data_IF_593478272081
#
_entry.id   IF_593478272081
#
_cell.length_a   1.000
_cell.length_b   1.000
_cell.length_c   1.000
_cell.angle_alpha   90.00
_cell.angle_beta   90.00
_cell.angle_gamma   90.00
#
_symmetry.space_group_name_H-M   'P 1'
#
loop_
_entity.id
_entity.type
_entity.pdbx_description
1 polymer ?
#
# COMPACT_ATOMS: atom_id res chain seq x y z
N UNK A 1 19.98 4.47 -5.19
CA UNK A 1 19.13 4.06 -3.29
C UNK A 1 18.01 5.49 -3.48
N UNK A 2 16.79 5.32 -2.44
CA UNK A 2 15.61 6.34 -2.62
C UNK A 2 16.26 7.59 -1.88
N UNK A 3 15.28 8.75 -2.45
CA UNK A 3 15.51 10.14 -2.12
C UNK A 3 14.75 10.21 -1.38
N UNK A 4 15.26 10.76 -0.33
CA UNK A 4 14.88 11.10 1.05
C UNK A 4 14.05 12.62 1.48
N UNK A 5 12.89 12.17 1.72
CA UNK A 5 11.93 12.90 1.97
C UNK A 5 10.90 13.08 0.42
N UNK A 6 10.80 11.82 -0.24
CA UNK A 6 9.93 11.61 -1.03
C UNK A 6 8.60 10.47 -0.90
N UNK A 7 8.90 9.71 -0.01
CA UNK A 7 8.15 8.58 0.62
C UNK A 7 6.62 8.85 0.33
N UNK A 8 6.18 10.17 0.68
CA UNK A 8 4.43 10.45 0.31
C UNK A 8 4.30 10.15 -0.98
N UNK A 9 5.18 10.27 -2.30
CA UNK A 9 5.37 10.19 -3.40
C UNK A 9 5.26 9.04 -3.80
N UNK A 10 6.02 8.23 -3.88
CA UNK A 10 6.02 6.81 -3.55
C UNK A 10 4.67 5.77 -3.14
N UNK A 11 4.09 6.05 -2.14
CA UNK A 11 2.85 5.36 -1.76
C UNK A 11 1.84 5.88 -2.60
N UNK A 12 1.54 7.05 -3.32
CA UNK A 12 0.87 7.48 -4.07
C UNK A 12 0.88 6.32 -5.70
N UNK A 13 2.56 6.61 -5.72
CA UNK A 13 2.86 5.96 -7.34
C UNK A 13 2.44 4.75 -6.94
N UNK A 14 2.78 3.84 -6.00
CA UNK A 14 2.06 2.60 -5.67
C UNK A 14 0.77 1.98 -6.10
N UNK A 15 -0.16 3.17 -5.47
CA UNK A 15 -1.52 2.85 -5.80
C UNK A 15 -1.86 3.04 -7.58
N UNK A 16 -0.99 3.66 -7.84
CA UNK A 16 -1.63 4.44 -9.23
C UNK A 16 -0.84 3.46 -9.96
N UNK A 17 0.37 3.04 -9.94
CA UNK A 17 0.52 1.42 -11.03
C UNK A 17 0.25 0.36 -10.27
N UNK A 18 -0.42 0.24 -9.19
CA UNK A 18 -1.34 -1.11 -9.39
C UNK A 18 -2.80 -1.35 -9.88
N UNK A 19 -2.27 -1.42 -11.15
CA UNK A 19 -3.22 -1.52 -12.64
C UNK A 19 -4.19 -2.40 -12.14
N UNK A 20 -5.46 -2.54 -12.57
CA UNK A 20 -6.40 -4.05 -12.10
C UNK A 20 -6.20 -4.73 -13.46
N UNK A 21 -6.08 -5.61 -13.66
CA UNK A 21 -6.72 -7.22 -14.28
C UNK A 21 -7.06 -6.54 -15.71
N UNK A 22 -7.94 -5.67 -15.60
CA UNK A 22 -8.71 -5.16 -17.00
C UNK A 22 -7.96 -4.00 -17.58
N UNK A 23 -6.73 -3.73 -17.43
CA UNK A 23 -5.64 -2.83 -17.62
C UNK A 23 -5.56 -1.58 -17.17
N UNK A 24 -5.79 -0.62 -17.33
CA UNK A 24 -5.08 0.63 -17.24
C UNK A 24 -6.55 1.24 -15.76
N UNK A 25 -5.96 1.56 -14.94
CA UNK A 25 -6.34 2.41 -13.83
C UNK A 25 -7.90 3.20 -14.34
N UNK A 26 -8.58 2.82 -14.25
CA UNK A 26 -9.60 4.21 -14.64
C UNK A 26 -9.74 5.62 -13.15
N UNK A 27 -9.98 7.07 -14.08
CA UNK A 27 -9.95 8.11 -12.85
C UNK A 27 -11.06 7.80 -12.08
N UNK A 28 -12.08 7.19 -12.31
CA UNK A 28 -13.14 6.72 -12.10
C UNK A 28 -13.04 5.36 -11.74
N UNK A 29 -14.36 4.94 -10.32
CA UNK A 29 -14.56 3.66 -10.13
C UNK A 29 -13.54 2.61 -8.88
N UNK A 30 -14.62 2.00 -8.23
CA UNK A 30 -13.44 0.95 -7.61
C UNK A 30 -13.04 -0.57 -7.87
N UNK A 31 -12.56 -0.06 -8.95
CA UNK A 31 -12.24 -1.42 -9.38
C UNK A 31 -10.48 -1.54 -8.90
N UNK A 32 -10.24 -2.41 -7.81
CA UNK A 32 -9.38 -3.48 -6.98
C UNK A 32 -8.21 -3.32 -8.18
N UNK A 33 -6.95 -2.73 -7.59
CA UNK A 33 -5.76 -3.44 -8.57
C UNK A 33 -5.32 -4.33 -8.51
N UNK A 34 -4.65 -5.00 -9.36
CA UNK A 34 -3.92 -6.53 -8.98
C UNK A 34 -3.58 -6.94 -8.11
N UNK A 35 -2.60 -6.07 -7.40
CA UNK A 35 -2.18 -6.26 -6.08
C UNK A 35 -2.34 -5.85 -4.81
N UNK A 36 -3.64 -5.14 -4.98
CA UNK A 36 -4.44 -4.64 -4.40
C UNK A 36 -4.11 -3.72 -3.15
N UNK A 37 -3.79 -2.79 -3.73
CA UNK A 37 -2.82 -1.55 -2.71
C UNK A 37 -3.91 -0.55 -2.75
N UNK A 38 -4.63 -0.26 -1.58
CA UNK A 38 -5.66 0.18 -0.89
C UNK A 38 -5.55 2.16 -1.33
N UNK A 39 -6.73 2.43 -1.72
CA UNK A 39 -6.75 3.56 -2.58
C UNK A 39 -5.73 4.76 -1.84
N UNK A 40 -5.20 5.66 -2.48
CA UNK A 40 -3.69 5.97 -1.61
C UNK A 40 -3.83 7.51 -2.89
N UNK A 41 -3.60 8.64 -2.01
CA UNK A 41 -3.74 10.04 -2.68
C UNK A 41 -2.84 11.19 -1.94
N UNK A 42 -2.48 11.97 -3.02
CA UNK A 42 -1.99 13.02 -1.93
C UNK A 42 -2.58 14.32 -1.61
N UNK A 43 -2.47 14.12 -0.34
CA UNK A 43 -3.65 15.50 0.46
C UNK A 43 -2.94 16.85 0.83
N UNK A 44 -3.33 17.88 0.97
CA UNK A 44 -3.48 18.70 2.16
C UNK A 44 -4.32 18.66 2.96
N UNK A 45 -3.51 18.90 4.24
CA UNK A 45 -4.36 18.54 5.55
C UNK A 45 -4.15 19.08 6.90
N UNK A 46 -4.66 19.63 7.79
CA UNK A 46 -5.05 20.68 8.71
C UNK A 46 -5.23 20.15 9.64
N UNK A 47 -4.64 19.34 11.12
CA UNK A 47 -5.07 18.94 12.05
C UNK A 47 -4.31 19.05 13.39
N UNK A 48 -4.96 19.51 14.32
CA UNK A 48 -4.63 19.56 15.72
C UNK A 48 -3.35 18.30 16.44
N UNK A 49 -3.60 16.91 15.65
CA UNK A 49 -2.92 16.19 15.88
C UNK A 49 -1.86 15.72 15.35
N UNK A 50 -1.20 16.60 14.16
CA UNK A 50 -0.31 16.42 13.64
C UNK A 50 1.19 17.11 14.78
N UNK A 51 2.33 17.20 14.36
CA UNK A 51 3.40 18.18 14.82
C UNK A 51 3.71 19.15 14.55
N UNK A 52 3.04 20.14 15.08
CA UNK A 52 3.13 21.46 14.77
C UNK A 52 4.77 22.04 15.63
N UNK A 53 5.72 22.33 15.81
CA UNK A 53 6.77 22.79 15.94
C UNK A 53 6.18 24.63 16.34
N UNK A 54 5.38 25.03 15.72
CA UNK A 54 5.16 26.79 16.23
C UNK A 54 3.17 26.77 15.49
N UNK A 55 2.83 27.22 14.64
CA UNK A 55 1.36 27.81 14.14
C UNK A 55 0.72 26.50 14.04
N UNK A 56 -0.19 26.39 13.82
CA UNK A 56 -1.15 25.36 12.98
C UNK A 56 -0.76 25.38 11.96
N UNK A 57 -0.16 24.16 10.69
CA UNK A 57 0.20 24.65 9.70
C UNK A 57 -0.69 23.03 9.04
N UNK A 58 -0.99 23.09 7.86
CA UNK A 58 -1.58 22.24 6.70
C UNK A 58 -0.35 21.62 6.18
N UNK A 59 -0.31 20.24 6.46
CA UNK A 59 0.70 18.94 5.64
C UNK A 59 0.40 18.96 4.42
N UNK A 60 1.28 18.44 3.42
CA UNK A 60 0.99 17.66 2.42
C UNK A 60 1.58 16.15 2.76
N UNK A 61 0.92 14.97 2.22
CA UNK A 61 1.24 13.52 2.58
C UNK A 61 0.55 12.87 1.59
N UNK A 62 0.81 11.66 2.08
CA UNK A 62 0.04 10.64 1.20
C UNK A 62 -0.86 10.33 2.08
N UNK A 63 -2.08 10.09 1.73
CA UNK A 63 -3.43 9.76 2.98
C UNK A 63 -3.79 8.37 1.93
N UNK A 64 -3.74 6.81 2.74
CA UNK A 64 -4.06 5.55 2.41
C UNK A 64 -5.06 5.43 3.06
N UNK A 65 -6.60 4.54 2.00
CA UNK A 65 -7.52 4.71 2.74
C UNK A 65 -7.27 2.97 4.00
N UNK A 66 -7.92 3.66 4.82
CA UNK A 66 -7.91 2.56 6.18
C UNK A 66 -8.69 0.86 5.12
N UNK A 67 -8.52 -0.37 5.28
CA UNK A 67 -8.89 -1.33 5.18
C UNK A 67 -8.52 -1.78 5.99
N UNK A 68 -10.31 -2.76 7.01
CA UNK A 68 -10.54 -3.61 8.11
C UNK A 68 -9.61 -5.06 7.69
N UNK A 69 -8.95 -5.21 8.74
CA UNK A 69 -8.15 -6.28 8.45
C UNK A 69 -8.07 -7.19 9.84
N UNK A 70 -7.43 -8.69 9.57
CA UNK A 70 -6.98 -9.07 11.08
C UNK A 70 -5.94 -9.35 11.31
N UNK A 71 -4.51 -8.05 11.22
CA UNK A 71 -3.35 -7.86 12.01
C UNK A 71 -2.04 -8.00 10.33
N UNK A 72 -1.31 -8.05 10.75
CA UNK A 72 0.55 -8.20 9.82
C UNK A 72 0.07 -9.67 9.75
N UNK A 73 1.18 -10.14 8.85
CA UNK A 73 1.43 -11.79 8.54
C UNK A 73 2.88 -11.92 9.65
N UNK A 74 3.17 -10.85 10.29
CA UNK A 74 4.73 -11.15 11.52
C UNK A 74 4.54 -12.68 12.30
N UNK A 75 3.04 -13.00 12.60
CA UNK A 75 2.79 -14.37 13.02
C UNK A 75 2.42 -15.23 12.51
N UNK A 76 2.25 -14.95 11.20
CA UNK A 76 1.56 -15.97 10.42
C UNK A 76 2.59 -16.78 9.67
N UNK A 77 2.66 -18.39 9.87
CA UNK A 77 3.29 -18.88 9.18
C UNK A 77 3.09 -19.16 7.47
N UNK A 78 3.84 -19.44 6.77
CA UNK A 78 3.84 -19.22 4.85
C UNK A 78 3.18 -20.03 4.30
N UNK A 79 2.80 -21.49 4.94
CA UNK A 79 1.60 -22.36 4.91
C UNK A 79 0.10 -21.61 4.35
N UNK A 80 -0.03 -20.41 5.12
CA UNK A 80 -1.69 -20.19 5.63
C UNK A 80 -2.05 -18.96 4.43
N UNK A 81 -0.64 -19.15 3.64
CA UNK A 81 -0.96 -17.71 2.49
C UNK A 81 -1.32 -18.61 1.09
N UNK A 82 -2.48 -17.84 0.27
CA UNK A 82 -3.08 -18.28 -0.78
C UNK A 82 -1.68 -18.12 -1.94
N UNK A 83 -1.02 -18.90 -2.77
CA UNK A 83 -0.17 -18.97 -3.60
C UNK A 83 -0.52 -17.54 -5.15
N UNK A 84 -1.87 -17.03 -5.11
CA UNK A 84 -2.26 -16.28 -5.79
C UNK A 84 -1.75 -14.60 -4.81
N UNK A 85 -2.36 -14.94 -3.70
CA UNK A 85 -2.35 -13.09 -3.17
C UNK A 85 -0.68 -13.04 -2.96
N UNK A 86 0.26 -13.88 -3.02
CA UNK A 86 1.80 -14.27 -2.52
C UNK A 86 1.67 -13.23 -4.53
N UNK A 87 2.20 -14.09 -4.90
CA UNK A 87 2.24 -13.66 -6.45
C UNK A 87 1.78 -12.88 -6.53
N UNK A 88 0.81 -11.88 -6.53
CA UNK A 88 -0.10 -10.75 -6.80
C UNK A 88 0.96 -9.37 -6.51
N UNK A 89 1.09 -9.71 -4.88
CA UNK A 89 2.32 -8.62 -4.18
C UNK A 89 3.60 -8.98 -4.94
N UNK A 90 4.30 -10.01 -4.96
CA UNK A 90 5.73 -10.02 -5.84
C UNK A 90 5.93 -9.54 -6.91
N UNK A 91 4.65 -9.74 -7.79
CA UNK A 91 4.74 -8.81 -9.20
C UNK A 91 5.13 -7.31 -9.16
N UNK A 92 4.08 -7.06 -8.25
CA UNK A 92 4.00 -5.28 -7.77
C UNK A 92 5.37 -5.02 -7.20
N UNK A 93 5.82 -5.85 -6.12
CA UNK A 93 7.04 -5.11 -5.59
C UNK A 93 8.68 -5.31 -6.41
N UNK A 94 8.32 -6.56 -7.97
CA UNK A 94 9.32 -6.32 -8.27
C UNK A 94 9.40 -5.57 -9.78
N UNK A 95 8.00 -5.16 -9.90
CA UNK A 95 8.02 -3.36 -10.67
C UNK A 95 8.53 -2.18 -10.15
N UNK A 96 8.23 -2.16 -8.91
CA UNK A 96 8.66 -0.84 -8.37
C UNK A 96 10.05 -1.11 -7.33
N UNK A 97 10.82 -2.05 -7.63
CA UNK A 97 12.33 -2.63 -6.52
C UNK A 97 11.53 -2.26 -4.89
N UNK A 98 10.76 -2.50 -5.02
CA UNK A 98 10.28 -2.38 -3.18
C UNK A 98 11.32 -2.94 -1.83
N UNK A 99 12.85 -2.48 -1.48
CA UNK A 99 13.42 -2.24 -0.97
C UNK A 99 13.30 -2.64 0.29
N UNK A 100 12.11 -2.32 1.11
CA UNK A 100 11.53 -2.88 2.35
C UNK A 100 10.19 -3.23 2.65
N UNK A 101 10.24 -4.44 1.55
CA UNK A 101 9.04 -5.62 1.79
C UNK A 101 9.15 -6.41 2.71
N UNK A 102 8.04 -6.45 4.30
CA UNK A 102 8.79 -7.47 4.85
C UNK A 102 7.04 -7.81 5.36
N UNK A 103 6.84 -8.88 6.21
CA UNK A 103 5.90 -9.49 6.64
C UNK A 103 4.71 -8.44 7.85
N UNK A 104 5.44 -7.72 8.50
CA UNK A 104 4.79 -6.21 8.57
C UNK A 104 4.27 -5.10 7.70
N UNK A 105 4.50 -5.29 6.74
CA UNK A 105 4.20 -4.49 5.41
C UNK A 105 2.87 -5.14 4.71
N UNK A 106 2.82 -6.48 5.43
CA UNK A 106 1.64 -7.09 5.02
C UNK A 106 0.34 -7.72 6.08
N UNK A 107 -1.03 -6.49 5.58
CA UNK A 107 -2.03 -6.86 6.49
C UNK A 107 -3.08 -8.51 6.07
N UNK A 108 -3.14 -9.31 6.58
CA UNK A 108 -4.08 -9.93 6.08
C UNK A 108 -5.67 -9.65 6.91
N UNK A 109 -6.59 -10.25 5.60
CA UNK A 109 -8.11 -10.27 6.33
C UNK A 109 -8.85 -12.09 5.62
N UNK A 110 -9.61 -11.56 6.29
CA UNK A 110 -10.83 -12.93 5.86
C UNK A 110 -11.73 -12.34 4.80
N UNK A 111 -11.89 -12.70 4.04
CA UNK A 111 -13.10 -12.50 3.41
C UNK A 111 -14.71 -13.72 4.23
N UNK A 112 -15.55 -12.96 4.52
CA UNK A 112 -16.82 -13.60 5.02
C UNK A 112 -16.90 -14.90 4.23
N UNK A 113 -17.01 -15.26 3.33
CA UNK A 113 -17.83 -16.03 2.51
C UNK A 113 -17.36 -16.88 1.88
N UNK A 114 -15.70 -16.85 1.69
CA UNK A 114 -14.77 -17.74 0.71
C UNK A 114 -13.88 -18.05 2.03
N UNK A 115 -13.80 -19.55 2.69
CA UNK A 115 -12.49 -19.17 3.71
C UNK A 115 -11.11 -18.53 3.19
N UNK A 116 -10.47 -18.40 1.85
CA UNK A 116 -9.41 -17.94 2.01
C UNK A 116 -9.16 -16.32 2.43
N UNK A 117 -8.17 -16.32 2.82
CA UNK A 117 -7.45 -15.57 3.13
C UNK A 117 -6.78 -14.34 2.08
N UNK A 118 -7.38 -13.14 2.17
CA UNK A 118 -6.51 -12.23 1.64
C UNK A 118 -5.46 -11.00 1.76
N UNK A 119 -4.35 -10.71 1.11
CA UNK A 119 -3.04 -9.98 1.83
C UNK A 119 -3.69 -8.80 0.79
N UNK A 120 -3.24 -7.69 1.80
CA UNK A 120 -3.44 -6.09 1.76
C UNK A 120 -1.37 -5.71 1.23
N UNK A 121 -1.26 -5.20 0.32
CA UNK A 121 0.44 -4.77 0.61
C UNK A 121 0.16 -3.65 1.18
N UNK A 122 0.62 -2.59 2.33
CA UNK A 122 0.54 -1.05 2.41
C UNK A 122 2.39 -1.41 2.94
N UNK A 123 2.62 0.39 3.17
CA UNK A 123 3.78 0.91 2.89
C UNK A 123 4.82 0.98 1.92
N UNK A 124 4.79 1.58 0.78
CA UNK A 124 5.65 1.67 -0.26
C UNK A 124 6.32 2.10 -0.24
N UNK A 125 6.60 3.69 1.08
CA UNK A 125 7.70 4.56 0.49
C UNK A 125 8.95 4.45 0.49
N UNK A 126 9.66 3.33 0.42
CA UNK A 126 10.95 2.43 -0.16
C UNK A 126 10.61 2.33 -0.91
N UNK A 127 9.75 2.12 -2.27
CA UNK A 127 10.12 1.26 -3.79
C UNK A 127 10.09 2.60 -4.63
N UNK A 128 10.60 2.74 -5.61
CA UNK A 128 10.98 3.18 -6.94
C UNK A 128 12.45 4.31 -6.58
N UNK A 129 13.37 3.02 -6.16
CA UNK A 129 14.82 3.74 -6.03
C UNK A 129 15.32 4.45 -7.38
N UNK A 130 16.30 5.16 -7.02
CA UNK A 130 16.80 6.49 -8.01
C UNK A 130 18.04 5.39 -8.34
N UNK A 131 18.66 5.69 -9.96
CA UNK A 131 20.22 5.41 -9.92
C UNK A 131 20.92 6.16 -9.27
#
# INVERSE_FOLDING_TARGET
>A
GTRVGQGAFREVAAYVLDHPISGRRKLFGDVKGFAGVPPTLMVKCLHKGFNHPGDLIAKIGSMQMFVKNNGSCEDIGPRAFPVKEVHKITVLDIRLANADRHAGNILISSEKEDEQSVLIPIDHGYCLPTS
#
